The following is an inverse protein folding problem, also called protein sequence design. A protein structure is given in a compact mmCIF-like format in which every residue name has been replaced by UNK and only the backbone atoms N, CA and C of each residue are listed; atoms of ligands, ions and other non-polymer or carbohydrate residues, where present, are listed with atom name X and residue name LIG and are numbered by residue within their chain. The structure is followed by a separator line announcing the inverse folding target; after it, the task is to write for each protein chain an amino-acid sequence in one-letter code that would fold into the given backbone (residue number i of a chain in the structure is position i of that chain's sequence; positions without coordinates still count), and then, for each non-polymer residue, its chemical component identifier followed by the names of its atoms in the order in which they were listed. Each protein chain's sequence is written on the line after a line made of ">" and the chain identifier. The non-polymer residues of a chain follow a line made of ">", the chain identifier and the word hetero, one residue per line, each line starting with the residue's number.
data_IF_877722379482
#
_entry.id   IF_877722379482
#
_cell.length_a   1.000
_cell.length_b   1.000
_cell.length_c   1.000
_cell.angle_alpha   90.00
_cell.angle_beta   90.00
_cell.angle_gamma   90.00
#
_symmetry.space_group_name_H-M   'P 1'
#
loop_
_entity.id
_entity.type
_entity.pdbx_description
1 polymer ?
#
# COMPACT_ATOMS: atom_id res chain seq x y z
N UNK A 1 19.57 46.51 25.81
CA UNK A 1 19.40 45.44 26.71
C UNK A 1 17.63 45.53 26.01
N UNK A 2 17.52 45.04 24.72
CA UNK A 2 17.32 43.68 24.03
C UNK A 2 16.01 42.90 25.20
N UNK A 3 15.24 43.32 24.99
CA UNK A 3 13.84 42.00 25.34
C UNK A 3 12.35 42.46 25.00
N UNK A 4 12.31 43.02 23.99
CA UNK A 4 10.79 43.70 23.88
C UNK A 4 10.59 43.29 22.04
N UNK A 5 10.90 42.54 21.28
CA UNK A 5 10.25 42.62 20.20
C UNK A 5 10.41 40.87 20.02
N UNK A 6 9.38 40.21 20.25
CA UNK A 6 9.17 39.17 19.90
C UNK A 6 7.73 39.40 18.73
N UNK A 7 8.29 38.86 17.53
CA UNK A 7 7.41 38.90 16.29
C UNK A 7 6.28 38.59 16.34
N UNK A 8 5.19 39.13 17.05
CA UNK A 8 4.09 38.70 16.81
C UNK A 8 3.54 38.70 15.23
N UNK A 9 3.81 37.31 14.84
CA UNK A 9 2.86 36.88 13.78
C UNK A 9 1.72 37.83 13.40
N UNK A 10 2.21 38.83 12.72
CA UNK A 10 0.22 40.11 12.41
C UNK A 10 -0.31 38.91 11.38
N UNK A 11 -1.38 38.89 11.71
CA UNK A 11 -2.57 37.72 10.86
C UNK A 11 -2.74 38.77 9.59
N UNK A 12 -2.37 39.46 9.09
CA UNK A 12 -2.39 40.28 8.09
C UNK A 12 -0.77 40.97 7.35
N UNK A 13 0.25 40.64 7.65
CA UNK A 13 1.29 40.79 7.73
C UNK A 13 2.56 39.96 7.10
N UNK A 14 2.11 38.67 6.67
CA UNK A 14 2.75 37.46 6.22
C UNK A 14 2.83 37.56 4.26
N UNK A 15 4.46 38.02 3.90
CA UNK A 15 4.17 38.15 2.53
C UNK A 15 4.02 36.78 1.94
N UNK A 16 3.28 36.85 0.99
CA UNK A 16 3.45 35.58 0.18
C UNK A 16 4.77 34.34 -0.03
N UNK A 17 6.14 35.09 -0.12
CA UNK A 17 7.16 34.01 0.37
C UNK A 17 6.82 33.77 1.64
N UNK A 18 6.51 34.30 2.67
CA UNK A 18 6.40 33.55 4.09
C UNK A 18 5.44 32.76 4.27
N UNK A 19 4.57 32.67 3.41
CA UNK A 19 3.73 31.52 3.50
C UNK A 19 4.23 30.19 3.08
N UNK A 20 4.72 30.79 1.71
CA UNK A 20 5.58 29.42 1.01
C UNK A 20 6.66 28.91 1.71
N UNK A 21 7.31 29.65 2.58
CA UNK A 21 8.33 29.31 3.58
C UNK A 21 8.01 28.59 4.70
N UNK A 22 7.09 29.19 5.13
CA UNK A 22 6.48 28.71 6.34
C UNK A 22 5.69 27.08 6.02
N UNK A 23 5.11 26.76 5.12
CA UNK A 23 4.38 25.68 4.84
C UNK A 23 5.33 24.83 3.95
N UNK A 24 6.85 25.04 3.56
CA UNK A 24 7.46 24.30 3.37
C UNK A 24 8.73 23.50 4.38
N UNK A 25 8.33 24.46 5.41
CA UNK A 25 8.97 23.77 6.64
C UNK A 25 8.04 23.47 7.79
N UNK A 26 6.87 23.32 7.65
CA UNK A 26 5.75 22.43 8.07
C UNK A 26 5.66 21.01 7.30
N UNK A 27 5.71 21.19 6.22
CA UNK A 27 5.89 19.62 5.30
C UNK A 27 7.34 19.35 5.77
N UNK A 28 8.31 19.53 5.79
CA UNK A 28 9.84 19.06 5.83
C UNK A 28 9.47 18.80 7.39
N UNK A 29 8.34 19.08 8.30
CA UNK A 29 7.95 18.57 9.56
C UNK A 29 7.51 17.31 9.53
N UNK A 30 6.55 17.33 8.97
CA UNK A 30 5.56 16.10 8.34
C UNK A 30 6.18 14.90 8.09
N UNK A 31 7.16 15.07 7.26
CA UNK A 31 8.02 14.21 6.18
C UNK A 31 8.04 13.42 7.46
N UNK A 32 9.25 14.02 8.31
CA UNK A 32 10.51 13.41 9.29
C UNK A 32 9.12 12.76 10.17
N UNK A 33 8.79 13.59 10.72
CA UNK A 33 7.47 12.68 11.78
C UNK A 33 6.61 11.49 11.02
N UNK A 34 6.59 11.29 9.64
CA UNK A 34 6.06 10.22 8.90
C UNK A 34 7.05 9.36 9.18
N UNK A 35 8.21 9.36 8.83
CA UNK A 35 9.55 8.97 8.85
C UNK A 35 9.99 7.90 10.21
N UNK A 36 9.76 8.92 10.98
CA UNK A 36 9.72 8.16 12.29
C UNK A 36 8.79 7.15 13.01
N UNK A 37 8.13 7.63 12.33
CA UNK A 37 6.39 6.76 12.91
C UNK A 37 6.80 5.59 12.04
N UNK A 38 6.95 5.54 10.43
CA UNK A 38 7.04 4.20 9.63
C UNK A 38 8.46 3.30 10.29
N UNK A 39 9.67 4.02 11.08
CA UNK A 39 10.30 3.21 11.59
C UNK A 39 10.01 2.59 12.76
N UNK A 40 9.14 3.32 13.63
CA UNK A 40 8.47 2.43 15.24
C UNK A 40 7.75 1.57 14.31
N UNK A 41 6.51 1.75 13.08
CA UNK A 41 6.06 0.59 12.84
C UNK A 41 6.90 -1.09 12.33
N UNK A 42 7.94 -0.36 11.23
CA UNK A 42 8.91 -1.54 11.14
C UNK A 42 9.47 -2.51 12.15
N UNK A 43 9.95 -1.31 13.30
CA UNK A 43 10.30 -2.06 14.53
C UNK A 43 9.01 -3.14 15.55
N UNK A 44 7.88 -2.76 15.00
CA UNK A 44 6.85 -3.24 15.54
C UNK A 44 6.73 -4.79 14.50
N UNK A 45 6.44 -4.45 13.30
CA UNK A 45 6.67 -5.75 12.39
C UNK A 45 7.48 -6.72 12.71
N UNK A 46 8.70 -6.47 13.23
CA UNK A 46 9.53 -7.28 13.77
C UNK A 46 9.72 -8.40 14.69
N UNK A 47 9.17 -7.03 15.79
CA UNK A 47 8.55 -7.84 16.50
C UNK A 47 7.26 -8.63 16.39
N UNK A 48 6.40 -8.71 16.06
CA UNK A 48 5.49 -9.35 15.81
C UNK A 48 5.91 -10.82 15.02
N UNK A 49 6.34 -10.38 13.63
CA UNK A 49 7.56 -11.58 13.33
C UNK A 49 7.77 -12.43 13.97
N UNK A 50 8.78 -12.26 14.75
CA UNK A 50 9.41 -13.17 16.28
C UNK A 50 8.52 -13.40 16.66
N UNK A 51 7.28 -12.90 17.37
CA UNK A 51 6.08 -13.30 17.93
C UNK A 51 5.22 -14.67 17.67
N UNK A 52 5.03 -14.75 16.25
CA UNK A 52 4.29 -15.20 15.28
C UNK A 52 5.04 -16.57 15.13
N UNK A 53 6.50 -15.96 15.34
CA UNK A 53 7.43 -17.47 14.74
C UNK A 53 7.76 -18.71 15.99
N UNK A 54 7.65 -17.97 17.05
CA UNK A 54 7.78 -18.25 18.69
C UNK A 54 6.24 -19.19 18.66
N UNK A 55 4.96 -18.63 18.52
CA UNK A 55 3.81 -19.01 18.73
C UNK A 55 3.45 -20.27 17.63
N UNK A 56 4.07 -20.06 16.53
CA UNK A 56 3.73 -21.27 15.75
C UNK A 56 5.07 -22.53 15.85
N UNK A 57 5.77 -22.41 16.34
CA UNK A 57 6.87 -23.43 16.93
C UNK A 57 6.10 -24.08 18.27
N UNK A 58 5.80 -23.16 19.18
CA UNK A 58 4.91 -23.74 20.56
C UNK A 58 3.72 -24.69 20.24
N UNK A 59 2.99 -24.19 18.62
CA UNK A 59 1.39 -24.91 18.23
C UNK A 59 2.07 -26.37 17.51
N UNK A 60 3.62 -26.04 16.99
CA UNK A 60 3.90 -27.20 16.05
C UNK A 60 4.85 -28.13 17.13
N UNK A 61 5.37 -27.94 18.29
CA UNK A 61 5.71 -28.70 19.20
C UNK A 61 4.59 -29.78 20.13
N UNK A 62 3.31 -28.80 20.12
CA UNK A 62 2.56 -29.44 20.92
C UNK A 62 1.42 -30.61 19.66
N UNK A 63 1.74 -30.14 18.58
CA UNK A 63 1.07 -31.48 17.55
C UNK A 63 1.89 -32.49 17.17
N UNK A 64 3.42 -32.63 17.51
CA UNK A 64 4.38 -33.59 17.60
C UNK A 64 3.88 -34.58 18.87
N UNK A 65 3.11 -33.93 20.00
CA UNK A 65 3.12 -34.39 21.10
C UNK A 65 1.95 -35.20 21.54
N UNK A 66 0.95 -34.71 20.27
CA UNK A 66 -0.83 -35.35 20.12
C UNK A 66 -0.87 -36.65 20.15
N UNK A 67 -1.08 -37.08 21.71
CA UNK A 67 -2.40 -38.54 21.40
C UNK A 67 -3.28 -38.83 22.44
N UNK A 68 -3.41 -37.23 23.02
CA UNK A 68 -4.26 -36.79 23.72
C UNK A 68 -5.51 -35.93 22.97
N UNK A 69 -7.13 -36.05 23.72
CA UNK A 69 -8.14 -35.45 23.01
C UNK A 69 -7.94 -33.81 23.88
N UNK A 70 -7.48 -33.73 24.99
CA UNK A 70 -7.09 -32.53 25.44
C UNK A 70 -6.66 -31.62 24.74
N UNK A 71 -5.00 -32.22 23.56
CA UNK A 71 -4.17 -31.63 23.44
C UNK A 71 -4.84 -30.77 22.29
N UNK A 72 -5.51 -31.50 21.66
CA UNK A 72 -6.50 -31.31 20.32
C UNK A 72 -6.74 -29.70 20.63
N UNK A 73 -7.68 -29.66 21.24
CA UNK A 73 -8.42 -27.91 21.96
C UNK A 73 -6.95 -27.44 22.25
N UNK A 74 -5.64 -27.06 23.18
CA UNK A 74 -5.24 -26.13 22.88
C UNK A 74 -4.37 -25.56 21.46
N UNK A 75 -4.16 -26.95 20.86
CA UNK A 75 -3.83 -26.99 19.39
C UNK A 75 -4.65 -25.43 18.49
N UNK A 76 -5.67 -25.83 18.92
CA UNK A 76 -6.88 -24.81 17.73
C UNK A 76 -7.08 -23.58 18.26
N UNK A 77 -6.71 -23.37 19.78
CA UNK A 77 -6.47 -21.80 20.24
C UNK A 77 -5.26 -21.31 20.24
N UNK A 78 -4.05 -22.07 20.00
CA UNK A 78 -2.92 -21.64 19.57
C UNK A 78 -3.00 -21.26 17.84
N UNK A 79 -3.48 -21.92 17.30
CA UNK A 79 -3.48 -21.83 15.67
C UNK A 79 -4.35 -20.65 15.43
N UNK A 80 -5.26 -20.43 16.09
CA UNK A 80 -6.28 -18.94 16.32
C UNK A 80 -5.70 -17.88 16.49
N UNK A 81 -4.53 -18.00 17.66
CA UNK A 81 -3.98 -16.99 17.53
C UNK A 81 -2.79 -16.22 16.78
N UNK A 82 -2.02 -17.38 16.41
CA UNK A 82 -1.56 -17.05 15.02
C UNK A 82 -2.23 -16.76 14.14
N UNK A 83 -3.28 -16.93 13.21
CA UNK A 83 -3.85 -16.76 12.43
C UNK A 83 -4.05 -15.26 12.89
N UNK A 84 -4.64 -14.67 14.15
CA UNK A 84 -4.89 -12.76 14.18
C UNK A 84 -4.05 -12.54 14.27
N UNK A 85 -2.76 -12.94 14.52
CA UNK A 85 -1.43 -12.25 14.57
C UNK A 85 -0.64 -12.15 13.34
N UNK A 86 -0.86 -13.14 12.54
CA UNK A 86 -0.66 -12.78 10.78
C UNK A 86 -1.68 -11.68 10.69
N UNK A 87 -2.93 -11.52 10.94
CA UNK A 87 -3.86 -10.32 10.28
C UNK A 87 -3.13 -9.12 10.65
N UNK A 88 -2.69 -9.02 11.88
CA UNK A 88 -1.90 -7.59 12.41
C UNK A 88 -0.66 -7.49 11.99
N UNK A 89 -0.15 -8.51 11.63
CA UNK A 89 1.15 -8.69 10.70
C UNK A 89 1.09 -7.78 9.09
N UNK A 90 0.05 -8.36 8.47
CA UNK A 90 -0.62 -7.60 7.10
C UNK A 90 -1.03 -6.11 7.57
N UNK A 91 -1.71 -6.06 8.32
CA UNK A 91 -2.27 -4.67 8.50
C UNK A 91 -0.83 -3.91 8.79
N UNK A 92 0.08 -4.19 9.69
CA UNK A 92 1.06 -3.61 10.16
C UNK A 92 2.15 -3.42 8.77
N UNK A 93 2.22 -4.16 7.77
CA UNK A 93 2.73 -4.43 6.15
C UNK A 93 2.25 -2.64 5.48
N UNK A 94 1.23 -3.12 5.06
CA UNK A 94 0.06 -2.03 4.66
C UNK A 94 0.46 -1.02 5.10
N UNK A 95 0.34 -0.32 6.48
CA UNK A 95 0.57 0.54 7.22
C UNK A 95 1.80 1.60 6.61
N UNK A 96 2.53 0.72 6.69
CA UNK A 96 4.39 1.17 6.30
C UNK A 96 4.18 1.38 4.89
N UNK A 97 3.65 0.90 3.79
CA UNK A 97 3.18 0.82 2.90
C UNK A 97 2.85 2.40 2.52
N UNK A 98 1.74 2.47 3.19
CA UNK A 98 0.64 3.57 3.18
C UNK A 98 1.68 4.61 3.49
N UNK A 99 2.50 4.60 4.51
CA UNK A 99 3.61 5.93 4.73
C UNK A 99 4.44 5.87 3.71
N UNK A 100 5.02 5.06 3.25
CA UNK A 100 5.87 5.26 2.20
C UNK A 100 5.19 6.22 0.86
N UNK A 101 3.55 5.73 0.74
CA UNK A 101 2.85 6.60 0.20
C UNK A 101 2.92 7.78 -0.04
N UNK A 102 2.29 8.56 1.36
CA UNK A 102 2.32 9.33 1.88
C UNK A 102 3.12 10.23 2.30
N UNK A 103 4.52 9.86 2.19
CA UNK A 103 6.06 10.64 2.40
C UNK A 103 6.61 10.78 0.56
N UNK A 104 6.17 9.96 -0.31
CA UNK A 104 6.41 10.76 -1.62
C UNK A 104 5.49 11.75 -2.03
N UNK A 105 4.18 11.69 -1.86
CA UNK A 105 3.62 12.90 -1.99
C UNK A 105 3.89 13.95 -1.21
N UNK A 106 3.88 13.62 -0.09
CA UNK A 106 4.35 15.42 1.09
C UNK A 106 6.00 15.65 -0.03
N UNK A 107 6.74 14.54 -0.64
CA UNK A 107 7.96 15.00 -1.24
C UNK A 107 7.50 15.37 -2.48
N UNK A 108 6.54 15.28 -3.39
CA UNK A 108 5.99 16.43 -4.22
C UNK A 108 5.63 17.35 -3.99
N UNK A 109 4.75 17.77 -3.11
CA UNK A 109 4.25 18.86 -2.85
C UNK A 109 5.24 20.09 -2.20
N UNK A 110 6.29 19.31 -1.79
CA UNK A 110 7.87 20.00 -1.37
C UNK A 110 8.07 20.94 -2.18
N UNK A 111 7.86 19.86 -3.76
CA UNK A 111 9.04 20.50 -4.57
C UNK A 111 8.05 21.18 -5.29
N UNK A 112 6.75 21.30 -5.89
CA UNK A 112 5.97 22.26 -6.57
C UNK A 112 5.48 23.26 -5.38
N UNK A 113 6.13 23.83 -4.26
CA UNK A 113 6.18 24.74 -3.34
C UNK A 113 7.45 25.25 -3.63
N UNK A 114 8.21 24.57 -3.83
CA UNK A 114 9.83 25.04 -4.11
C UNK A 114 10.13 25.53 -5.40
N UNK A 115 9.01 25.42 -6.81
CA UNK A 115 8.90 25.86 -7.79
C UNK A 115 8.01 26.84 -7.60
N UNK A 116 7.14 26.94 -6.76
CA UNK A 116 5.85 28.31 -6.69
C UNK A 116 7.56 29.48 -6.21
N UNK A 117 8.03 29.22 -5.38
CA UNK A 117 8.97 29.98 -4.85
C UNK A 117 9.88 30.45 -5.46
N UNK A 118 10.18 29.57 -6.25
CA UNK A 118 11.22 29.93 -7.76
C UNK A 118 10.83 30.71 -8.43
N UNK A 119 9.61 30.39 -9.09
CA UNK A 119 8.49 31.38 -10.13
C UNK A 119 8.36 32.44 -9.29
N UNK A 120 7.83 32.88 -7.67
CA UNK A 120 7.60 34.04 -7.35
C UNK A 120 8.95 35.17 -7.34
N UNK A 121 9.77 34.07 -7.21
CA UNK A 121 11.20 35.60 -7.24
C UNK A 121 11.55 35.56 -8.28
N UNK A 122 11.30 34.74 -9.67
CA UNK A 122 11.70 35.32 -11.04
C UNK A 122 10.41 36.67 -11.33
N UNK A 123 9.34 36.23 -10.75
CA UNK A 123 8.32 37.36 -11.02
C UNK A 123 9.03 38.78 -10.57
N UNK A 124 9.21 38.97 -9.17
CA UNK A 124 9.55 39.68 -8.32
C UNK A 124 11.04 40.59 -8.86
N UNK A 125 11.76 39.46 -9.72
CA UNK A 125 12.81 40.01 -10.06
C UNK A 125 12.30 40.63 -11.42
N UNK A 126 11.18 39.66 -12.43
CA UNK A 126 11.08 40.54 -13.90
C UNK A 126 10.48 42.07 -13.47
N UNK A 127 9.83 42.07 -12.54
CA UNK A 127 9.06 43.44 -12.09
C UNK A 127 10.09 44.49 -11.93
N UNK A 128 11.36 44.16 -10.85
CA UNK A 128 12.49 44.83 -10.20
C UNK A 128 13.16 45.22 -12.17
N UNK A 129 13.46 44.52 -12.92
CA UNK A 129 13.73 44.56 -13.86
C UNK A 129 12.75 45.43 -14.96
N UNK A 130 11.95 45.15 -15.24
CA UNK A 130 10.87 45.82 -15.96
C UNK A 130 10.94 47.49 -15.21
N UNK A 131 10.59 47.65 -13.85
CA UNK A 131 11.03 49.03 -13.46
C UNK A 131 12.60 49.66 -13.86
N UNK A 132 13.38 48.72 -13.66
CA UNK A 132 14.65 49.45 -13.80
C UNK A 132 14.74 50.05 -15.60
N UNK A 133 14.41 48.91 -16.18
CA UNK A 133 13.99 49.43 -17.67
C UNK A 133 12.92 50.22 -18.15
N UNK A 134 12.28 50.97 -17.93
CA UNK A 134 10.98 51.51 -17.57
C UNK A 134 11.09 53.17 -18.88
N UNK A 135 12.26 52.71 -19.77
CA UNK A 135 12.84 53.48 -20.44
C UNK A 135 13.37 52.27 -22.07
N UNK A 136 13.24 51.39 -22.01
CA UNK A 136 13.24 50.88 -23.08
C UNK A 136 13.21 49.17 -23.29
N UNK A 137 12.84 48.76 -24.85
CA UNK A 137 12.30 47.39 -25.03
C UNK A 137 11.49 46.62 -24.86
N UNK A 138 9.66 46.98 -25.17
CA UNK A 138 8.67 46.62 -24.80
C UNK A 138 8.88 44.81 -25.58
N UNK A 139 9.47 44.78 -26.93
CA UNK A 139 9.51 43.44 -27.45
C UNK A 139 10.22 42.17 -26.97
N UNK A 140 11.18 42.66 -26.22
CA UNK A 140 11.96 41.86 -25.53
C UNK A 140 11.37 41.40 -24.43
N UNK A 141 10.56 41.79 -23.67
CA UNK A 141 9.46 41.49 -22.82
C UNK A 141 8.82 40.55 -23.02
N UNK A 142 7.59 40.83 -24.02
CA UNK A 142 7.06 39.94 -24.73
C UNK A 142 7.61 38.65 -24.87
N UNK A 143 8.49 38.62 -25.64
CA UNK A 143 9.20 37.43 -25.62
C UNK A 143 9.63 36.42 -24.63
N UNK A 144 9.70 37.30 -23.68
CA UNK A 144 10.22 36.61 -22.46
C UNK A 144 8.76 36.22 -21.29
N UNK A 145 7.77 36.39 -21.46
CA UNK A 145 6.58 36.56 -21.11
C UNK A 145 5.84 35.38 -22.09
N UNK A 146 6.03 35.56 -23.24
CA UNK A 146 5.74 33.75 -24.61
C UNK A 146 6.82 32.80 -23.69
N UNK A 147 7.42 32.88 -23.60
CA UNK A 147 8.60 31.81 -23.17
C UNK A 147 8.73 31.21 -21.80
N UNK A 148 8.11 31.87 -20.94
CA UNK A 148 7.42 32.07 -19.52
C UNK A 148 6.28 31.14 -19.70
N UNK A 149 5.24 31.26 -20.35
CA UNK A 149 3.71 31.01 -20.42
C UNK A 149 4.39 29.63 -21.14
N UNK A 150 5.15 29.27 -22.45
CA UNK A 150 5.53 27.53 -22.65
C UNK A 150 6.01 26.93 -21.61
N UNK A 151 7.05 27.36 -21.24
CA UNK A 151 7.61 26.65 -20.08
C UNK A 151 6.68 26.39 -18.57
N UNK A 152 5.78 27.37 -18.59
CA UNK A 152 4.82 27.18 -17.69
C UNK A 152 3.86 25.70 -17.88
N UNK A 153 3.38 25.79 -19.47
CA UNK A 153 2.66 24.88 -19.57
C UNK A 153 3.34 24.07 -19.80
N UNK A 154 4.68 23.48 -20.04
CA UNK A 154 5.59 22.67 -20.24
C UNK A 154 5.41 21.75 -18.80
N UNK A 155 5.74 22.82 -17.90
CA UNK A 155 6.16 22.15 -16.68
C UNK A 155 4.76 21.31 -15.90
N UNK A 156 2.99 22.47 -16.23
CA UNK A 156 2.06 21.69 -16.26
C UNK A 156 1.75 20.52 -16.91
N UNK A 157 1.90 20.36 -18.26
CA UNK A 157 1.84 18.72 -18.54
C UNK A 157 2.96 17.89 -18.35
N UNK A 158 3.92 18.27 -18.08
CA UNK A 158 4.45 16.88 -17.13
C UNK A 158 4.35 16.56 -16.21
N UNK A 159 3.90 17.39 -15.12
CA UNK A 159 3.10 17.31 -13.81
C UNK A 159 1.92 16.39 -13.72
N UNK A 160 1.20 16.55 -15.23
CA UNK A 160 -0.28 16.00 -15.54
C UNK A 160 0.28 14.76 -15.61
N UNK A 161 1.14 13.98 -17.12
CA UNK A 161 1.86 13.19 -17.09
C UNK A 161 2.32 12.49 -15.98
N UNK A 162 2.80 13.14 -15.43
CA UNK A 162 2.96 12.30 -13.77
C UNK A 162 2.60 12.19 -12.78
N UNK A 163 1.37 12.71 -13.13
CA UNK A 163 0.09 12.22 -12.26
C UNK A 163 -0.81 11.33 -12.61
N UNK A 164 -0.99 11.11 -14.31
CA UNK A 164 -1.33 9.82 -15.00
C UNK A 164 -0.38 8.58 -14.76
N UNK A 165 0.59 8.67 -15.04
CA UNK A 165 1.67 7.59 -14.43
C UNK A 165 1.59 7.17 -12.83
N UNK A 166 1.64 8.38 -12.20
CA UNK A 166 1.30 7.71 -10.70
C UNK A 166 0.29 7.41 -10.54
N UNK A 167 -0.83 7.79 -10.46
CA UNK A 167 -1.87 7.49 -10.66
C UNK A 167 -2.65 6.09 -11.41
N UNK A 168 -2.16 5.21 -12.70
CA UNK A 168 -2.08 4.28 -13.18
C UNK A 168 -1.50 3.15 -12.62
N UNK A 169 -0.18 3.65 -11.87
CA UNK A 169 0.62 2.29 -10.60
C UNK A 169 -0.49 2.64 -9.55
N UNK A 170 -1.27 3.28 -9.25
CA UNK A 170 -2.27 3.19 -8.02
C UNK A 170 -3.29 2.63 -8.17
N UNK A 171 -3.83 2.83 -9.25
CA UNK A 171 -5.24 2.32 -9.56
C UNK A 171 -5.34 1.17 -9.49
N UNK A 172 -4.67 0.59 -9.44
CA UNK A 172 -4.07 -1.07 -9.58
C UNK A 172 -4.19 -2.01 -8.07
N UNK A 173 -4.57 -1.19 -7.12
CA UNK A 173 -4.43 -1.10 -5.43
C UNK A 173 -5.51 -0.97 -4.93
N UNK A 174 -6.92 -0.81 -5.55
CA UNK A 174 -7.95 -0.66 -5.18
C UNK A 174 -9.00 -2.31 -5.00
N UNK A 175 -8.83 -2.59 -3.61
CA UNK A 175 -9.55 -4.22 -3.40
C UNK A 175 -8.33 -5.63 -2.96
N UNK A 176 -7.18 -5.21 -2.05
CA UNK A 176 -6.92 -6.37 -1.08
C UNK A 176 -8.03 -6.51 0.20
N UNK A 177 -9.40 -7.28 -0.62
CA UNK A 177 -10.09 -7.45 0.67
C UNK A 177 -8.81 -8.47 1.23
N UNK A 178 -9.09 -8.20 2.10
CA UNK A 178 -8.26 -9.30 3.63
C UNK A 178 -8.25 -10.82 3.48
N UNK A 179 -8.06 -11.03 2.17
CA UNK A 179 -7.74 -12.62 1.83
C UNK A 179 -7.28 -13.43 3.06
N UNK A 180 -8.10 -14.18 3.27
CA UNK A 180 -7.28 -15.34 4.28
C UNK A 180 -5.83 -15.90 3.30
N UNK A 181 -6.13 -15.64 2.27
CA UNK A 181 -4.76 -16.38 1.22
C UNK A 181 -3.86 -15.00 1.34
N UNK A 182 -3.48 -13.79 1.68
CA UNK A 182 -2.38 -13.06 1.60
C UNK A 182 -1.83 -13.60 3.14
N UNK A 183 -2.72 -14.13 4.35
CA UNK A 183 -2.65 -14.08 5.82
C UNK A 183 -1.65 -15.48 5.43
N UNK A 184 -2.45 -15.97 4.63
CA UNK A 184 -1.36 -17.91 4.51
C UNK A 184 -0.25 -18.11 4.04
N UNK A 185 0.22 -16.80 2.45
CA UNK A 185 1.28 -16.05 1.98
C UNK A 185 2.10 -16.01 3.10
N UNK A 186 1.72 -15.12 3.84
CA UNK A 186 2.86 -14.21 4.94
C UNK A 186 2.97 -15.40 5.98
N UNK A 187 2.34 -15.94 6.21
CA UNK A 187 2.89 -17.48 7.22
C UNK A 187 3.46 -18.49 6.36
N UNK A 188 3.58 -18.55 4.95
CA UNK A 188 4.70 -19.44 4.08
C UNK A 188 5.54 -19.17 3.98
N UNK A 189 5.58 -17.40 3.53
CA UNK A 189 6.83 -16.89 3.67
C UNK A 189 7.81 -17.07 4.84
N UNK A 190 6.83 -16.43 5.87
CA UNK A 190 7.64 -16.96 7.30
C UNK A 190 8.04 -17.98 7.87
N UNK A 191 7.89 -19.36 7.08
CA UNK A 191 8.06 -20.25 7.25
C UNK A 191 7.44 -21.23 8.34
N UNK A 192 6.35 -20.94 8.42
CA UNK A 192 4.94 -21.71 9.18
C UNK A 192 3.96 -22.18 8.11
N UNK A 193 5.08 -23.67 7.47
CA UNK A 193 4.20 -24.52 6.81
C UNK A 193 3.13 -25.29 7.30
N UNK A 194 1.95 -24.79 7.62
CA UNK A 194 0.95 -25.60 8.22
C UNK A 194 0.77 -26.64 7.54
N UNK A 195 0.56 -26.90 6.39
CA UNK A 195 0.13 -28.33 5.02
C UNK A 195 1.23 -29.41 5.38
N UNK A 196 2.88 -28.86 5.36
CA UNK A 196 3.91 -30.09 4.97
C UNK A 196 3.70 -30.85 6.06
N UNK A 197 3.07 -30.76 7.53
CA UNK A 197 3.30 -31.26 8.67
C UNK A 197 2.08 -31.70 8.81
N UNK A 198 0.82 -31.44 8.27
CA UNK A 198 -0.56 -32.29 8.50
C UNK A 198 -0.30 -33.27 7.18
N UNK A 199 0.55 -33.46 6.07
CA UNK A 199 0.82 -34.80 5.46
C UNK A 199 1.80 -35.15 6.58
N UNK A 200 2.73 -34.86 7.31
CA UNK A 200 3.36 -35.95 8.00
C UNK A 200 2.28 -36.16 9.02
N UNK A 201 1.98 -35.84 9.41
CA UNK A 201 0.76 -36.82 10.67
C UNK A 201 0.57 -38.44 10.00
N UNK A 202 1.05 -39.27 10.61
CA UNK A 202 0.12 -40.63 10.11
C UNK A 202 -1.67 -40.81 10.22
N UNK A 203 -1.93 -40.56 9.23
CA UNK A 203 -3.81 -40.64 8.73
C UNK A 203 -3.50 -42.39 9.13
N UNK A 204 -3.59 -42.71 10.48
CA UNK A 204 -4.16 -43.83 10.81
C UNK A 204 -5.53 -44.26 10.26
N UNK A 205 -5.51 -45.09 9.18
CA UNK A 205 -6.42 -45.15 8.85
C UNK A 205 -7.85 -45.74 10.12
N UNK A 206 -8.90 -44.89 9.81
CA UNK A 206 -9.66 -45.70 10.27
C UNK A 206 -10.60 -46.87 9.54
N UNK A 207 -10.43 -47.70 10.26
CA UNK A 207 -10.46 -49.30 9.78
C UNK A 207 -12.44 -48.91 10.38
N UNK A 208 -12.88 -48.26 9.21
CA UNK A 208 -14.63 -48.49 8.43
C UNK A 208 -14.81 -50.40 8.84
N UNK A 209 -15.38 -51.19 10.24
CA UNK A 209 -16.12 -52.38 9.66
C UNK A 209 -16.96 -52.45 8.44
N UNK A 210 -16.52 -53.20 7.54
CA UNK A 210 -17.07 -53.66 6.26
C UNK A 210 -18.79 -54.23 6.90
N UNK A 211 -19.52 -53.70 6.26
CA UNK A 211 -20.83 -53.65 6.10
C UNK A 211 -21.36 -53.74 4.23
N UNK A 212 -21.45 -55.21 4.04
CA UNK A 212 -21.70 -54.35 2.16
C UNK A 212 -22.96 -54.35 2.04
N UNK A 213 -23.26 -52.79 1.79
CA UNK A 213 -24.50 -52.59 0.90
C UNK A 213 -24.17 -52.38 -0.82
N UNK A 214 -24.58 -53.21 -1.63
CA UNK A 214 -24.33 -52.90 -3.22
C UNK A 214 -25.03 -51.90 -3.79
N UNK A 215 -24.95 -50.86 -4.46
CA UNK A 215 -25.45 -50.12 -5.13
C UNK A 215 -24.47 -49.69 -6.42
N UNK A 216 -24.13 -49.76 -7.72
CA UNK A 216 -23.28 -49.59 -8.61
C UNK A 216 -23.18 -48.36 -8.99
N UNK A 217 -21.86 -47.56 -8.58
CA UNK A 217 -21.92 -46.26 -8.94
C UNK A 217 -21.00 -46.11 -10.59
N UNK A 218 -21.66 -46.17 -11.63
CA UNK A 218 -20.66 -46.36 -12.97
C UNK A 218 -19.55 -44.89 -13.00
N UNK A 219 -18.70 -45.47 -12.50
CA UNK A 219 -17.40 -44.52 -12.94
C UNK A 219 -17.08 -44.48 -14.56
N UNK A 220 -17.37 -43.45 -15.45
CA UNK A 220 -16.77 -44.12 -16.50
C UNK A 220 -16.06 -42.25 -16.97
N UNK A 221 -14.51 -42.49 -16.70
CA UNK A 221 -13.34 -41.68 -17.27
C UNK A 221 -13.42 -41.61 -18.75
N UNK A 222 -13.57 -40.59 -19.28
CA UNK A 222 -13.33 -40.38 -20.77
C UNK A 222 -14.87 -40.19 -21.75
N UNK A 223 -14.91 -38.79 -21.96
CA UNK A 223 -15.18 -38.25 -23.11
C UNK A 223 -14.98 -36.57 -22.71
N UNK A 224 -14.41 -35.41 -22.99
CA UNK A 224 -14.22 -33.70 -23.27
C UNK A 224 -15.66 -33.83 -24.26
N UNK A 225 -15.74 -34.06 -25.24
CA UNK A 225 -16.66 -34.01 -26.48
C UNK A 225 -18.40 -34.36 -25.72
N UNK A 226 -18.51 -34.98 -25.17
CA UNK A 226 -19.71 -35.22 -24.68
C UNK A 226 -20.32 -34.01 -23.69
N UNK A 227 -19.64 -33.52 -22.87
CA UNK A 227 -19.89 -32.49 -22.23
C UNK A 227 -20.02 -31.05 -23.04
N UNK A 228 -19.37 -30.70 -23.76
CA UNK A 228 -19.28 -29.79 -24.90
C UNK A 228 -20.60 -29.60 -25.60
N UNK A 229 -21.10 -30.95 -26.35
CA UNK A 229 -22.67 -31.02 -26.63
C UNK A 229 -23.38 -30.89 -25.95
N UNK A 230 -23.53 -30.92 -24.65
CA UNK A 230 -24.61 -30.80 -23.69
C UNK A 230 -24.75 -29.00 -23.12
N UNK A 231 -23.60 -28.79 -23.11
CA UNK A 231 -23.01 -27.54 -22.82
C UNK A 231 -23.81 -26.33 -24.11
N UNK A 232 -23.55 -26.60 -25.21
CA UNK A 232 -23.85 -26.22 -26.34
C UNK A 232 -25.54 -26.57 -26.78
N UNK A 233 -26.01 -27.63 -26.55
CA UNK A 233 -26.99 -26.81 -26.82
C UNK A 233 -27.98 -26.69 -25.84
N UNK A 234 -27.66 -26.64 -24.77
CA UNK A 234 -27.96 -25.11 -22.94
C UNK A 234 -27.61 -23.84 -23.40
N UNK A 235 -26.92 -23.86 -24.46
CA UNK A 235 -26.44 -22.32 -25.05
C UNK A 235 -27.08 -21.95 -26.32
N UNK A 236 -27.62 -22.76 -27.07
CA UNK A 236 -28.71 -22.51 -27.94
C UNK A 236 -30.11 -22.20 -27.73
N UNK A 237 -30.64 -22.96 -26.33
CA UNK A 237 -31.81 -22.36 -25.92
C UNK A 237 -31.84 -21.36 -25.54
N UNK A 238 -30.58 -21.14 -24.61
CA UNK A 238 -30.80 -19.33 -24.49
C UNK A 238 -30.75 -18.38 -25.17
N UNK A 239 -29.95 -18.41 -26.25
CA UNK A 239 -29.60 -17.15 -27.66
C UNK A 239 -31.29 -17.62 -28.42
N UNK A 240 -32.57 -18.59 -27.81
CA UNK A 240 -33.49 -18.17 -28.69
C UNK A 240 -34.73 -17.72 -27.96
N UNK A 241 -34.19 -17.11 -26.39
CA UNK A 241 -34.93 -16.46 -26.05
C UNK A 241 -34.62 -14.91 -26.44
#
# INVERSE_FOLDING_TARGET
>A
MSFIFGKRKNPAGCTPLEIVRENKRMLDKSIREIERERQVLQSQEKKLILEIKKSAKQGQMFFVGALSTASKFVLVHIMGAVKVMAKDLVRTRHQIEKFYKLKSQLQGVSLRIQTLKSTQAMGEAMKGVTKAMGQMNLPSLQKILQEFEYQNDRMELITEVMGDTMDDAFEGEEEEEETEELVNQVLDEIGININQELLNAPSTAVAAPAAKTKVPQVETVGDDAALDSDLQARLDNLRKL
#
